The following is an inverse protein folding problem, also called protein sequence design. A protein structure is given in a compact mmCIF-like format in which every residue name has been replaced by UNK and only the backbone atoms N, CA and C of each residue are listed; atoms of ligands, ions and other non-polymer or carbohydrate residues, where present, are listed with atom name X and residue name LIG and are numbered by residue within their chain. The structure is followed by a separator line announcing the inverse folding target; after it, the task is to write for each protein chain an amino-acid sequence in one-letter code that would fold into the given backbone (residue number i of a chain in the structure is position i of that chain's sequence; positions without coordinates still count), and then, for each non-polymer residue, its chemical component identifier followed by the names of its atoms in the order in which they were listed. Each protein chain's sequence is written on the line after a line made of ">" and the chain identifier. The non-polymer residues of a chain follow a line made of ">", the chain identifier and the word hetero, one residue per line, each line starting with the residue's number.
data_IF_198855518258
#
_entry.id   IF_198855518258
#
_cell.length_a   1.000
_cell.length_b   1.000
_cell.length_c   1.000
_cell.angle_alpha   90.00
_cell.angle_beta   90.00
_cell.angle_gamma   90.00
#
_symmetry.space_group_name_H-M   'P 1'
#
loop_
_entity.id
_entity.type
_entity.pdbx_description
1 polymer ?
#
# COMPACT_ATOMS: atom_id res chain seq x y z
N UNK A 1 0.80 1.06 -9.92
CA UNK A 1 0.35 2.29 -10.43
C UNK A 1 -0.87 2.87 -9.39
N UNK A 2 -2.01 2.35 -8.98
CA UNK A 2 -2.93 3.28 -7.81
C UNK A 2 -1.78 3.26 -7.02
N UNK A 3 -1.02 2.64 -6.02
CA UNK A 3 -0.17 3.32 -4.70
C UNK A 3 0.30 4.67 -5.36
N UNK A 4 1.28 4.69 -6.51
CA UNK A 4 1.65 6.25 -6.61
C UNK A 4 0.83 7.17 -6.83
N UNK A 5 -0.37 6.81 -7.34
CA UNK A 5 -1.53 8.09 -7.40
C UNK A 5 -1.95 8.51 -5.65
N UNK A 6 -2.43 6.92 -4.68
CA UNK A 6 -2.16 7.30 -3.50
C UNK A 6 -1.31 7.91 -3.23
N UNK A 7 -0.08 8.48 -3.38
CA UNK A 7 1.16 8.82 -2.59
C UNK A 7 0.96 9.90 -3.27
N UNK A 8 0.81 10.59 -4.54
CA UNK A 8 0.36 11.64 -4.72
C UNK A 8 -0.60 12.96 -4.61
N UNK A 9 -1.29 11.58 -4.24
CA UNK A 9 -2.51 12.97 -3.82
C UNK A 9 -2.39 12.79 -2.27
N UNK A 10 -1.53 11.67 -1.83
CA UNK A 10 -1.77 12.39 -0.30
C UNK A 10 -0.59 13.30 0.11
N UNK A 11 0.77 13.83 -0.78
CA UNK A 11 1.52 14.66 -0.72
C UNK A 11 0.58 15.83 -1.09
N UNK A 12 0.13 16.32 -1.94
CA UNK A 12 -0.84 17.34 -2.29
C UNK A 12 -1.85 17.70 -1.32
N UNK A 13 -2.40 16.53 -0.89
CA UNK A 13 -3.23 16.76 0.51
C UNK A 13 -2.82 17.58 1.50
N UNK A 14 -1.62 16.83 1.94
CA UNK A 14 -0.89 17.35 3.36
C UNK A 14 -0.29 18.66 2.75
N UNK A 15 0.09 19.05 1.50
CA UNK A 15 0.77 20.05 0.94
C UNK A 15 -1.12 21.38 1.59
N UNK A 16 -2.16 21.36 0.94
CA UNK A 16 -3.21 21.75 1.48
C UNK A 16 -3.39 21.94 2.68
N UNK A 17 -3.16 21.53 3.78
CA UNK A 17 -3.23 21.24 4.65
C UNK A 17 -2.41 21.97 5.63
N UNK A 18 -1.24 21.70 5.01
CA UNK A 18 0.48 22.36 5.69
C UNK A 18 0.06 23.81 5.74
N UNK A 19 0.19 23.98 4.31
CA UNK A 19 0.78 25.50 3.81
C UNK A 19 -0.75 26.35 3.98
N UNK A 20 -2.03 25.70 3.32
CA UNK A 20 -2.43 26.91 2.82
C UNK A 20 -3.55 26.97 4.68
N UNK A 21 -3.90 26.13 5.37
CA UNK A 21 -4.56 26.11 6.22
C UNK A 21 -3.44 26.37 7.90
N UNK A 22 -2.28 25.52 7.82
CA UNK A 22 -1.26 25.94 8.88
C UNK A 22 -0.64 27.34 8.96
N UNK A 23 -0.39 27.60 7.72
CA UNK A 23 0.39 28.47 7.39
C UNK A 23 2.02 28.05 7.17
N UNK A 24 2.58 26.97 7.20
CA UNK A 24 3.77 26.78 6.88
C UNK A 24 4.48 27.20 5.92
N UNK A 25 5.71 27.54 5.33
CA UNK A 25 6.30 28.48 4.35
C UNK A 25 6.61 27.52 3.44
N UNK A 26 5.68 27.87 2.38
CA UNK A 26 6.17 26.65 0.91
C UNK A 26 7.53 26.38 0.82
N UNK A 27 8.30 26.76 0.75
CA UNK A 27 9.63 26.52 0.49
C UNK A 27 10.33 25.82 1.69
N UNK A 28 9.94 25.75 2.93
CA UNK A 28 10.42 24.54 4.02
C UNK A 28 9.89 23.58 3.91
N UNK A 29 8.30 23.80 3.45
CA UNK A 29 7.63 22.53 2.94
C UNK A 29 8.48 21.20 2.09
N UNK A 30 8.10 21.93 1.31
CA UNK A 30 9.31 21.50 -0.13
C UNK A 30 10.54 21.07 0.01
N UNK A 31 11.75 21.93 0.55
CA UNK A 31 12.93 21.57 1.19
C UNK A 31 12.94 20.44 1.90
N UNK A 32 11.86 20.08 3.05
CA UNK A 32 12.23 19.32 4.02
C UNK A 32 11.54 18.10 3.36
N UNK A 33 10.68 17.84 2.73
CA UNK A 33 10.57 16.98 1.47
C UNK A 33 11.63 16.10 0.77
N UNK A 34 11.86 16.87 0.54
CA UNK A 34 13.00 16.71 -0.55
C UNK A 34 14.28 16.29 -0.09
N UNK A 35 14.87 17.06 0.86
CA UNK A 35 15.82 15.95 2.12
C UNK A 35 15.49 15.21 2.65
N UNK A 36 14.26 14.39 2.79
CA UNK A 36 14.12 13.43 3.98
C UNK A 36 13.20 12.31 2.57
N UNK A 37 13.18 12.35 1.86
CA UNK A 37 13.00 11.03 0.60
C UNK A 37 13.97 11.35 -0.49
N UNK A 38 14.70 9.38 -0.16
CA UNK A 38 15.24 9.15 -1.05
C UNK A 38 15.01 8.65 -1.96
N UNK A 39 15.26 8.24 -3.10
CA UNK A 39 14.51 7.73 -4.56
C UNK A 39 14.94 6.25 -4.39
N UNK A 40 15.67 5.74 -3.84
CA UNK A 40 16.59 4.47 -4.12
C UNK A 40 15.54 4.07 -3.07
N UNK A 41 15.90 4.15 -1.26
CA UNK A 41 15.10 4.03 -0.25
C UNK A 41 14.04 3.59 0.15
N UNK A 42 13.06 4.87 -0.44
CA UNK A 42 11.74 5.29 0.03
C UNK A 42 10.68 4.55 -1.52
N UNK A 43 11.05 5.24 -2.75
CA UNK A 43 10.60 4.99 -3.80
C UNK A 43 10.68 3.39 -4.67
N UNK A 44 11.75 3.12 -4.14
CA UNK A 44 11.87 1.73 -5.05
C UNK A 44 11.41 0.60 -3.65
N UNK A 45 11.94 0.98 -3.00
CA UNK A 45 11.16 0.36 -1.94
C UNK A 45 9.83 0.01 -1.55
N UNK A 46 9.02 1.29 -1.62
CA UNK A 46 7.89 1.46 -1.72
C UNK A 46 6.99 0.51 -3.36
N UNK A 47 7.88 0.51 -4.53
CA UNK A 47 7.57 -0.33 -5.31
C UNK A 47 7.27 -1.31 -5.46
N UNK A 48 8.40 -2.37 -4.47
CA UNK A 48 8.81 -3.68 -4.85
C UNK A 48 7.57 -3.95 -3.90
N UNK A 49 7.49 -3.23 -2.55
CA UNK A 49 6.45 -4.26 -1.67
C UNK A 49 5.00 -3.91 -2.13
N UNK A 50 4.63 -2.83 -3.02
CA UNK A 50 3.21 -2.63 -3.41
C UNK A 50 2.84 -3.60 -4.68
N UNK A 51 4.14 -4.03 -5.22
CA UNK A 51 4.30 -5.11 -6.50
C UNK A 51 4.06 -6.56 -6.15
N UNK A 52 4.67 -7.14 -4.75
CA UNK A 52 4.70 -8.23 -3.42
C UNK A 52 3.10 -8.33 -3.17
N UNK A 53 2.46 -7.13 -2.95
CA UNK A 53 1.38 -6.88 -2.35
C UNK A 53 0.05 -7.77 -3.83
N UNK A 54 0.30 -6.73 -4.36
CA UNK A 54 -0.35 -7.18 -5.38
C UNK A 54 -0.41 -8.89 -6.44
N UNK A 55 0.56 -9.34 -5.79
CA UNK A 55 0.70 -10.76 -6.33
C UNK A 55 0.32 -11.10 -5.32
N UNK A 56 0.42 -11.11 -4.10
CA UNK A 56 -0.37 -12.03 -2.93
C UNK A 56 -1.67 -11.99 -3.06
N UNK A 57 -2.27 -10.70 -2.92
CA UNK A 57 -3.57 -10.83 -3.29
C UNK A 57 -4.24 -10.81 -4.25
N UNK A 58 -3.83 -11.19 -5.56
CA UNK A 58 -4.36 -11.38 -6.80
C UNK A 58 -4.21 -13.20 -6.90
N UNK A 59 -3.41 -13.72 -6.15
CA UNK A 59 -3.08 -15.11 -5.73
C UNK A 59 -4.43 -15.85 -5.16
N UNK A 60 -4.22 -15.37 -3.82
CA UNK A 60 -5.57 -15.58 -2.87
C UNK A 60 -6.67 -15.41 -3.56
N UNK A 61 -7.01 -14.48 -4.16
CA UNK A 61 -8.36 -13.60 -4.74
C UNK A 61 -8.55 -14.86 -5.97
N UNK A 62 -7.48 -15.62 -6.76
CA UNK A 62 -7.75 -16.45 -7.95
C UNK A 62 -8.23 -17.56 -7.26
N UNK A 63 -7.28 -18.10 -5.99
CA UNK A 63 -7.29 -19.44 -5.47
C UNK A 63 -8.62 -19.62 -4.87
N UNK A 64 -9.23 -18.31 -3.87
CA UNK A 64 -10.42 -18.53 -3.06
C UNK A 64 -11.62 -18.70 -4.47
N UNK A 65 -11.20 -17.85 -5.28
CA UNK A 65 -12.81 -17.83 -6.35
C UNK A 65 -12.55 -19.28 -7.46
N UNK A 66 -11.55 -19.93 -7.73
CA UNK A 66 -11.58 -21.25 -7.96
C UNK A 66 -11.97 -22.56 -7.28
N UNK A 67 -11.54 -22.37 -5.81
CA UNK A 67 -12.09 -23.75 -4.91
C UNK A 67 -13.72 -23.24 -4.24
N UNK A 68 -14.61 -22.29 -4.77
CA UNK A 68 -15.52 -21.80 -3.78
C UNK A 68 -16.46 -22.92 -4.81
N UNK A 69 -17.53 -23.54 -3.86
CA UNK A 69 -18.67 -24.11 -4.05
C UNK A 69 -19.31 -23.21 -4.69
N UNK A 70 -19.97 -23.84 -6.26
CA UNK A 70 -20.59 -23.16 -6.86
C UNK A 70 -22.32 -23.05 -6.65
N UNK A 71 -22.62 -22.27 -5.49
CA UNK A 71 -23.84 -21.92 -5.02
C UNK A 71 -23.59 -20.39 -4.09
N UNK A 72 -24.99 -19.78 -4.22
CA UNK A 72 -25.10 -18.52 -4.01
C UNK A 72 -24.10 -18.16 -2.71
N UNK A 73 -24.77 -19.15 -1.47
CA UNK A 73 -24.15 -18.97 -0.19
C UNK A 73 -22.68 -19.55 -0.32
N UNK A 74 -22.02 -20.18 -1.04
CA UNK A 74 -20.31 -20.82 -1.07
C UNK A 74 -20.32 -19.19 -1.96
N UNK A 75 -20.57 -18.85 -2.97
CA UNK A 75 -19.63 -17.29 -3.28
C UNK A 75 -19.46 -16.52 -2.32
N UNK A 76 -20.64 -15.73 -1.74
CA UNK A 76 -20.76 -14.62 -0.54
C UNK A 76 -19.69 -15.12 0.88
N UNK A 77 -19.43 -16.68 0.79
CA UNK A 77 -18.41 -17.20 1.93
C UNK A 77 -17.08 -17.28 1.64
N UNK A 78 -17.00 -17.93 0.21
CA UNK A 78 -15.96 -17.30 -0.27
C UNK A 78 -15.46 -15.92 -0.28
N UNK A 79 -15.67 -14.59 -0.82
CA UNK A 79 -15.59 -13.58 -0.84
C UNK A 79 -15.30 -13.21 0.37
N UNK A 80 -15.91 -13.37 1.50
CA UNK A 80 -15.14 -12.70 2.93
C UNK A 80 -14.27 -13.83 3.41
N UNK A 81 -14.43 -14.56 2.78
CA UNK A 81 -12.75 -15.35 3.55
C UNK A 81 -11.70 -15.12 2.48
N UNK A 82 -11.83 -14.62 1.29
CA UNK A 82 -10.58 -14.17 0.70
C UNK A 82 -10.16 -12.58 0.90
N UNK A 83 -10.76 -11.21 1.22
CA UNK A 83 -11.01 -10.66 2.34
C UNK A 83 -9.92 -10.65 3.78
N UNK A 84 -10.35 -11.75 4.62
CA UNK A 84 -9.53 -12.17 5.63
C UNK A 84 -8.21 -12.53 5.46
N UNK A 85 -8.19 -13.14 4.47
CA UNK A 85 -7.25 -14.00 4.24
C UNK A 85 -5.57 -13.11 3.31
N UNK A 86 -6.49 -12.57 2.63
CA UNK A 86 -5.66 -11.44 1.55
C UNK A 86 -4.73 -10.19 3.02
N UNK A 87 -5.99 -9.50 3.89
CA UNK A 87 -5.72 -8.66 4.86
C UNK A 87 -4.33 -9.25 5.94
N UNK A 88 -4.70 -10.40 6.13
CA UNK A 88 -3.95 -10.94 7.39
C UNK A 88 -2.40 -11.45 6.39
N UNK A 89 -2.25 -11.63 4.84
CA UNK A 89 -1.13 -12.47 4.51
C UNK A 89 -0.74 -10.49 3.87
N UNK A 90 -1.67 -9.48 3.65
CA UNK A 90 -0.72 -7.99 3.54
C UNK A 90 0.04 -7.84 4.46
N UNK A 91 -0.66 -7.74 5.73
CA UNK A 91 0.03 -7.70 7.24
C UNK A 91 1.36 -8.11 7.77
N UNK A 92 0.92 -9.50 7.27
CA UNK A 92 2.56 -10.44 7.59
C UNK A 92 3.25 -10.18 6.44
N UNK A 93 3.56 -10.05 5.05
CA UNK A 93 4.27 -9.85 4.56
C UNK A 93 5.22 -8.33 4.46
N UNK A 94 3.88 -7.52 5.39
CA UNK A 94 4.49 -5.96 5.23
C UNK A 94 5.16 -5.84 6.52
N UNK A 95 5.21 -6.65 7.85
CA UNK A 95 6.12 -6.62 9.07
C UNK A 95 7.59 -7.63 8.27
N UNK A 96 7.47 -8.79 7.13
CA UNK A 96 8.62 -9.40 6.83
C UNK A 96 9.43 -8.38 6.34
N UNK A 97 8.55 -7.39 4.79
CA UNK A 97 9.42 -6.62 3.92
C UNK A 97 9.60 -5.40 4.59
N UNK A 98 9.00 -4.65 5.23
CA UNK A 98 9.64 -3.81 6.63
C UNK A 98 10.76 -4.17 7.26
N UNK A 99 10.99 -5.25 7.89
CA UNK A 99 12.54 -5.92 8.97
C UNK A 99 13.05 -6.09 7.61
N UNK A 100 12.60 -6.64 6.52
CA UNK A 100 14.42 -6.68 5.74
C UNK A 100 14.75 -5.68 4.82
N UNK A 101 14.10 -4.52 4.55
CA UNK A 101 14.12 -3.08 4.17
C UNK A 101 14.66 -2.30 5.09
N UNK A 102 14.42 -2.18 6.38
CA UNK A 102 15.01 -1.19 7.11
C UNK A 102 16.26 -1.91 8.02
N UNK A 103 16.47 -2.98 7.99
CA UNK A 103 17.68 -3.57 8.68
C UNK A 103 18.61 -4.01 8.03
N UNK A 104 18.89 -3.62 6.81
CA UNK A 104 20.21 -3.59 5.75
C UNK A 104 20.50 -1.91 5.21
#
# INVERSE_FOLDING_TARGET
>A
LLALIFSAVAIIGAHLVGVDWLGVDTGSFWSIMQSQVSFQQDILNGMIKSFVFAIVVTWIALYKGYDCIPTSEGISKATTETVVHSSLAVLGFDFILTAVMFTS
#
